data_IF_823069513794
#
_entry.id   IF_823069513794
#
_cell.length_a   1.000
_cell.length_b   1.000
_cell.length_c   1.000
_cell.angle_alpha   90.00
_cell.angle_beta   90.00
_cell.angle_gamma   90.00
#
_symmetry.space_group_name_H-M   'P 1'
#
loop_
_entity.id
_entity.type
_entity.pdbx_description
1 polymer ?
#
# COMPACT_ATOMS: atom_id res chain seq x y z
N UNK A 1 43.06 -12.18 1.07
CA UNK A 1 43.75 -11.23 0.27
C UNK A 1 43.24 -11.43 -1.30
N UNK A 2 42.35 -10.60 -1.61
CA UNK A 2 41.77 -10.57 -2.87
C UNK A 2 42.80 -9.95 -3.96
N UNK A 3 43.09 -10.31 -5.04
CA UNK A 3 43.72 -9.87 -5.82
C UNK A 3 43.47 -8.69 -6.65
N UNK A 4 44.02 -7.47 -7.06
CA UNK A 4 43.40 -6.50 -7.30
C UNK A 4 43.67 -6.60 -8.49
N UNK A 5 42.78 -6.49 -9.69
CA UNK A 5 42.74 -6.49 -11.13
C UNK A 5 43.58 -5.56 -11.50
N UNK A 6 44.56 -5.68 -12.52
CA UNK A 6 45.99 -4.55 -12.24
C UNK A 6 45.22 -3.27 -13.85
N UNK A 7 44.55 -4.59 -14.59
CA UNK A 7 43.87 -3.64 -15.85
C UNK A 7 42.53 -2.92 -15.51
N UNK A 8 42.69 -1.61 -14.83
CA UNK A 8 41.36 -1.03 -14.69
C UNK A 8 42.00 0.58 -15.28
N UNK A 9 41.31 1.01 -16.39
CA UNK A 9 41.65 2.32 -16.50
C UNK A 9 41.48 3.63 -15.55
N UNK A 10 40.98 3.62 -14.76
CA UNK A 10 41.56 4.67 -14.13
C UNK A 10 41.97 3.55 -12.06
N UNK A 11 42.54 4.72 -11.59
CA UNK A 11 43.00 3.97 -9.94
C UNK A 11 42.24 4.29 -8.74
N UNK A 12 40.93 5.46 -9.72
CA UNK A 12 40.30 6.42 -8.64
C UNK A 12 39.18 5.05 -8.00
N UNK A 13 38.51 5.55 -6.67
CA UNK A 13 37.80 4.94 -5.78
C UNK A 13 36.89 4.80 -6.45
N UNK A 14 35.85 3.53 -7.10
CA UNK A 14 34.73 3.14 -7.70
C UNK A 14 33.83 4.32 -7.30
N UNK A 15 32.75 4.80 -8.04
CA UNK A 15 31.61 6.02 -7.38
C UNK A 15 30.92 5.28 -6.44
N UNK A 16 30.50 5.49 -5.47
CA UNK A 16 29.72 4.82 -4.45
C UNK A 16 28.03 5.01 -5.03
N UNK A 17 27.48 4.19 -5.51
CA UNK A 17 26.44 4.26 -6.07
C UNK A 17 25.01 4.39 -4.70
N UNK A 18 24.71 4.94 -4.63
CA UNK A 18 23.30 5.24 -3.40
C UNK A 18 22.57 4.17 -4.16
N UNK A 19 22.43 2.86 -2.72
CA UNK A 19 21.70 2.09 -2.45
C UNK A 19 20.15 2.82 -2.70
N UNK A 20 19.02 1.73 -3.18
CA UNK A 20 18.21 1.85 -3.37
C UNK A 20 17.23 2.45 -1.58
N UNK A 21 16.44 3.70 -2.18
CA UNK A 21 15.85 3.67 -0.77
C UNK A 21 14.45 3.43 -0.84
N UNK A 22 13.97 3.24 0.56
CA UNK A 22 12.58 2.59 0.35
C UNK A 22 11.83 3.48 1.87
N UNK A 23 11.20 3.89 1.22
CA UNK A 23 9.81 4.89 2.00
C UNK A 23 8.54 4.17 2.19
N UNK A 24 8.10 4.55 3.85
CA UNK A 24 6.71 4.22 4.09
C UNK A 24 6.05 5.27 4.30
N UNK A 25 4.57 4.73 4.22
CA UNK A 25 3.45 5.80 4.09
C UNK A 25 2.53 5.47 4.92
N UNK A 26 2.03 6.00 6.06
CA UNK A 26 0.89 5.63 6.83
C UNK A 26 -0.20 6.52 7.12
N UNK A 27 -1.33 5.94 6.88
CA UNK A 27 -2.32 7.11 7.23
C UNK A 27 -3.66 6.35 7.19
N UNK A 28 -4.90 7.37 7.27
CA UNK A 28 -6.18 6.08 7.64
C UNK A 28 -6.88 6.66 7.09
N UNK A 29 -8.12 6.14 6.75
CA UNK A 29 -9.20 6.10 6.07
C UNK A 29 -10.62 5.87 6.77
N UNK A 30 -11.45 7.10 6.65
CA UNK A 30 -12.87 6.33 6.85
C UNK A 30 -13.24 5.47 6.10
N UNK A 31 -14.40 4.96 6.78
CA UNK A 31 -15.17 3.41 5.86
C UNK A 31 -16.20 4.18 5.29
N UNK A 32 -16.16 4.85 4.20
CA UNK A 32 -17.58 5.71 3.79
C UNK A 32 -17.69 4.93 2.38
N UNK A 33 -19.34 4.75 2.09
CA UNK A 33 -19.37 4.18 0.62
C UNK A 33 -19.17 5.65 -0.88
N UNK A 34 -19.43 5.35 -1.86
CA UNK A 34 -18.98 6.13 -3.14
C UNK A 34 -19.91 7.47 -2.94
N UNK A 35 -20.95 6.90 -2.31
CA UNK A 35 -22.27 7.99 -2.39
C UNK A 35 -23.36 7.57 -3.83
N UNK A 36 -23.01 6.66 -4.87
CA UNK A 36 -23.57 6.08 -5.98
C UNK A 36 -23.33 4.80 -6.07
N UNK A 37 -24.40 4.05 -6.18
CA UNK A 37 -24.85 2.02 -6.41
C UNK A 37 -23.36 2.01 -7.56
N UNK A 38 -23.01 0.69 -6.94
CA UNK A 38 -21.91 0.11 -8.39
C UNK A 38 -20.92 1.43 -8.84
N UNK A 39 -20.76 2.38 -7.88
CA UNK A 39 -19.36 2.54 -8.11
C UNK A 39 -18.44 2.83 -6.80
N UNK A 40 -16.82 2.10 -7.59
CA UNK A 40 -16.20 2.13 -6.80
C UNK A 40 -15.53 3.28 -5.33
N UNK A 41 -15.70 3.16 -4.30
CA UNK A 41 -15.47 4.26 -3.07
C UNK A 41 -13.91 4.61 -3.62
N UNK A 42 -13.51 5.66 -2.84
CA UNK A 42 -11.96 6.20 -2.90
C UNK A 42 -10.79 5.30 -2.68
N UNK A 43 -11.07 4.69 -1.68
CA UNK A 43 -10.33 3.13 -0.92
C UNK A 43 -10.37 2.31 -1.58
N UNK A 44 -10.95 1.90 -2.30
CA UNK A 44 -10.95 1.42 -3.50
C UNK A 44 -9.48 0.71 -4.36
N UNK A 45 -9.09 1.61 -4.70
CA UNK A 45 -7.77 1.66 -5.28
C UNK A 45 -6.62 1.17 -4.14
N UNK A 46 -6.77 1.51 -3.04
CA UNK A 46 -5.86 1.44 -1.75
C UNK A 46 -6.07 -0.43 -1.45
N UNK A 47 -6.97 -0.84 -1.23
CA UNK A 47 -7.23 -1.79 -1.11
C UNK A 47 -6.87 -2.99 -1.97
N UNK A 48 -6.99 -2.47 -3.40
CA UNK A 48 -6.30 -3.22 -4.79
C UNK A 48 -4.95 -3.64 -4.11
N UNK A 49 -3.68 -2.43 -4.32
CA UNK A 49 -2.75 -2.54 -3.46
C UNK A 49 -2.16 -2.95 -2.51
N UNK A 50 -2.85 -4.01 -1.38
CA UNK A 50 -3.16 -4.53 -0.23
C UNK A 50 -3.15 -5.65 -0.94
N UNK A 51 -3.81 -6.30 -1.80
CA UNK A 51 -4.09 -7.88 -2.41
C UNK A 51 -5.40 -8.11 -2.29
N UNK A 52 -6.29 -6.79 -2.61
CA UNK A 52 -7.47 -6.80 -3.18
C UNK A 52 -8.05 -7.48 -4.14
N UNK A 53 -9.34 -8.47 -4.92
CA UNK A 53 -9.21 -8.02 -6.15
C UNK A 53 -10.97 -7.09 -6.09
N UNK A 54 -11.37 -6.47 -6.93
CA UNK A 54 -12.22 -5.62 -7.17
C UNK A 54 -13.29 -6.26 -8.00
N UNK A 55 -14.34 -6.67 -7.72
CA UNK A 55 -15.51 -6.92 -8.47
C UNK A 55 -16.62 -5.97 -8.86
N UNK A 56 -16.73 -5.02 -9.69
CA UNK A 56 -18.08 -4.13 -9.74
C UNK A 56 -19.46 -5.05 -10.44
N UNK A 57 -20.07 -5.16 -10.05
CA UNK A 57 -21.36 -5.17 -9.89
C UNK A 57 -22.09 -3.67 -10.66
N UNK A 58 -22.61 -3.41 -11.61
CA UNK A 58 -23.07 -2.24 -12.30
C UNK A 58 -24.09 -2.59 -11.82
N UNK A 59 -24.38 -1.04 -11.28
CA UNK A 59 -25.55 -0.27 -10.71
C UNK A 59 -26.23 -1.08 -9.29
N UNK A 60 -25.44 -2.14 -8.81
CA UNK A 60 -25.64 -3.07 -7.57
C UNK A 60 -24.58 -3.10 -6.37
N UNK A 61 -23.50 -3.37 -6.52
CA UNK A 61 -22.49 -3.39 -5.60
C UNK A 61 -20.88 -3.71 -6.20
N UNK A 62 -19.92 -3.05 -5.40
CA UNK A 62 -18.37 -3.30 -5.83
C UNK A 62 -18.33 -4.49 -4.32
N UNK A 63 -17.36 -5.56 -4.91
CA UNK A 63 -17.10 -6.64 -3.87
C UNK A 63 -15.48 -6.53 -3.94
N UNK A 64 -15.11 -7.02 -2.80
CA UNK A 64 -12.95 -6.96 -2.51
C UNK A 64 -13.24 -8.32 -1.94
N UNK A 65 -12.42 -9.17 -2.74
CA UNK A 65 -11.93 -10.41 -2.26
C UNK A 65 -10.78 -10.50 -2.27
N UNK A 66 -9.64 -10.66 -1.29
CA UNK A 66 -8.74 -10.99 -1.51
C UNK A 66 -8.24 -11.80 -2.32
N UNK A 67 -7.21 -11.47 -3.34
CA UNK A 67 -6.02 -12.26 -4.39
C UNK A 67 -4.95 -11.96 -3.83
N UNK A 68 -3.94 -13.57 -3.94
CA UNK A 68 -2.75 -14.01 -4.07
C UNK A 68 -1.92 -13.43 -5.77
N UNK A 69 -3.21 -13.37 -6.81
CA UNK A 69 -2.07 -13.02 -7.84
C UNK A 69 -2.97 -11.66 -8.39
N UNK A 70 -2.15 -11.29 -9.67
CA UNK A 70 -2.57 -9.97 -10.46
C UNK A 70 -2.40 -8.76 -9.31
N UNK A 71 -1.88 -8.67 -8.00
CA UNK A 71 -1.94 -7.70 -6.72
C UNK A 71 -1.26 -6.22 -7.44
N UNK A 72 -2.03 -5.22 -7.69
CA UNK A 72 -1.41 -4.45 -8.07
C UNK A 72 -0.57 -3.01 -7.58
N UNK A 73 -0.23 -2.46 -7.91
CA UNK A 73 0.71 -1.49 -7.02
C UNK A 73 0.27 -0.07 -7.49
N UNK A 74 0.62 0.68 -6.43
CA UNK A 74 -0.32 2.20 -6.49
C UNK A 74 1.41 3.23 -6.12
N UNK A 75 1.03 4.27 -7.17
CA UNK A 75 1.92 5.44 -6.81
C UNK A 75 1.41 6.19 -5.68
N UNK A 76 1.64 6.56 -4.34
CA UNK A 76 1.92 7.05 -3.32
C UNK A 76 2.87 8.59 -3.51
N UNK A 77 1.38 10.05 -3.42
CA UNK A 77 2.19 11.10 -3.33
C UNK A 77 1.95 12.30 -2.44
N UNK A 78 2.41 12.77 -1.43
CA UNK A 78 2.52 13.93 -0.65
C UNK A 78 3.14 14.85 -1.02
N UNK A 79 1.95 16.19 -1.35
CA UNK A 79 2.19 17.32 -1.37
C UNK A 79 2.11 17.94 -0.65
N UNK A 80 3.22 19.17 0.22
CA UNK A 80 3.04 19.33 1.09
C UNK A 80 4.09 21.27 1.16
N UNK A 81 3.16 22.32 1.05
CA UNK A 81 4.23 23.74 0.98
C UNK A 81 4.70 23.79 -0.70
N UNK A 82 4.17 23.45 -1.61
CA UNK A 82 4.95 23.02 -2.63
C UNK A 82 5.60 21.85 -3.26
N UNK A 83 5.96 20.97 -2.15
CA UNK A 83 6.86 20.28 -2.29
C UNK A 83 6.38 18.66 -2.51
N UNK A 84 7.12 17.71 -3.29
CA UNK A 84 6.03 16.86 -3.73
C UNK A 84 7.07 15.36 -3.35
N UNK A 85 6.75 14.63 -2.61
CA UNK A 85 7.28 13.19 -1.81
C UNK A 85 6.49 12.30 -2.55
N UNK A 86 7.36 11.20 -3.39
CA UNK A 86 6.77 10.39 -4.00
C UNK A 86 6.97 8.96 -3.96
N UNK A 87 6.10 7.77 -3.41
CA UNK A 87 6.18 6.02 -3.48
C UNK A 87 5.93 5.63 -4.32
N UNK A 88 6.83 5.53 -5.46
CA UNK A 88 6.78 4.64 -6.26
C UNK A 88 6.64 2.62 -5.68
N UNK A 89 5.57 2.26 -6.58
CA UNK A 89 5.43 0.93 -6.97
C UNK A 89 4.83 0.38 -4.95
N UNK A 90 4.12 1.06 -4.56
CA UNK A 90 4.08 0.91 -3.30
C UNK A 90 3.20 -0.42 -2.94
N UNK A 91 3.40 -1.04 -1.78
CA UNK A 91 2.44 -2.09 -1.83
C UNK A 91 2.39 -1.95 -0.03
N UNK A 92 0.98 -2.82 0.48
CA UNK A 92 0.82 -2.22 1.70
C UNK A 92 0.22 -3.82 2.57
N UNK A 93 -0.47 -2.94 3.57
CA UNK A 93 -1.42 -3.61 4.74
C UNK A 93 -2.47 -2.92 5.36
N UNK A 94 -3.56 -3.73 5.22
CA UNK A 94 -4.91 -2.93 5.84
C UNK A 94 -5.24 -3.55 7.03
N UNK A 95 -5.80 -2.25 7.86
CA UNK A 95 -6.27 -2.77 9.28
C UNK A 95 -7.51 -2.22 9.43
N UNK A 96 -8.70 -3.31 9.60
CA UNK A 96 -10.16 -2.66 9.39
C UNK A 96 -10.11 -2.75 10.98
N UNK A 97 -10.65 -1.47 11.45
CA UNK A 97 -10.86 -1.19 13.26
C UNK A 97 -12.72 -0.87 13.29
N UNK A 98 -13.31 -1.35 13.48
CA UNK A 98 -14.64 -0.75 13.79
C UNK A 98 -14.98 -1.26 15.04
N UNK A 99 -15.49 -0.11 15.88
CA UNK A 99 -15.71 0.77 17.12
C UNK A 99 -16.98 1.03 17.20
N UNK A 100 -17.58 0.87 18.61
CA UNK A 100 -19.24 1.21 19.06
C UNK A 100 -18.89 2.69 19.01
N UNK A 101 -19.97 3.34 18.18
CA UNK A 101 -20.63 4.81 18.02
C UNK A 101 -19.35 5.26 17.47
N UNK A 102 -18.78 5.27 16.67
CA UNK A 102 -17.83 5.71 15.39
C UNK A 102 -17.78 5.00 14.29
N UNK A 103 -17.60 6.08 13.47
CA UNK A 103 -16.86 5.66 11.90
C UNK A 103 -16.33 4.38 11.60
N UNK A 104 -16.37 2.83 11.24
CA UNK A 104 -15.17 2.13 10.80
C UNK A 104 -13.76 3.10 10.08
N UNK A 105 -12.91 2.50 10.55
CA UNK A 105 -11.61 3.12 9.73
C UNK A 105 -11.00 1.99 8.98
N UNK A 106 -10.70 2.17 8.06
CA UNK A 106 -9.21 2.01 7.36
C UNK A 106 -7.84 2.05 7.53
N UNK A 107 -7.05 1.23 8.28
CA UNK A 107 -5.26 1.58 8.73
C UNK A 107 -4.80 1.28 7.34
N UNK A 108 -4.07 1.77 6.64
CA UNK A 108 -3.08 1.50 5.62
C UNK A 108 -1.46 2.15 6.01
N UNK A 109 -1.07 0.84 5.91
CA UNK A 109 0.45 1.21 6.01
C UNK A 109 1.40 0.10 4.02
N UNK A 110 1.92 0.97 4.10
CA UNK A 110 2.64 1.17 2.52
C UNK A 110 3.72 1.22 2.49
N UNK A 111 4.73 0.44 1.68
CA UNK A 111 6.28 0.13 1.76
C UNK A 111 6.50 0.32 0.30
N UNK A 112 7.64 1.01 -0.20
CA UNK A 112 7.75 1.38 -1.64
C UNK A 112 9.02 1.83 -2.24
N UNK A 113 9.28 2.14 -2.96
CA UNK A 113 10.69 3.03 -3.46
C UNK A 113 10.38 4.37 -3.08
N UNK A 114 11.39 5.15 -2.49
CA UNK A 114 11.41 6.92 -2.50
C UNK A 114 11.85 7.12 -3.53
N UNK A 115 11.32 8.05 -4.09
CA UNK A 115 11.59 9.01 -5.50
C UNK A 115 12.32 10.18 -4.58
N UNK A 116 13.07 11.05 -6.20
CA UNK A 116 13.96 12.55 -5.90
C UNK A 116 12.38 12.90 -5.40
N UNK A 117 12.66 14.27 -4.94
CA UNK A 117 11.52 15.63 -4.32
C UNK A 117 12.01 16.21 -4.99
N UNK A 118 10.55 16.93 -5.97
CA UNK A 118 10.27 17.64 -6.55
C UNK A 118 9.51 18.90 -6.29
N UNK A 119 9.43 20.19 -6.98
CA UNK A 119 8.31 20.87 -6.68
C UNK A 119 7.13 20.93 -7.57
N UNK A 120 6.30 21.13 -6.88
CA UNK A 120 4.68 21.29 -7.71
C UNK A 120 3.82 21.96 -7.13
N UNK A 121 2.78 22.65 -7.93
CA UNK A 121 1.57 23.41 -7.44
C UNK A 121 0.95 22.20 -6.38
N UNK A 122 -0.24 22.43 -5.21
CA UNK A 122 -0.63 22.13 -4.54
C UNK A 122 -1.98 21.77 -5.68
N UNK A 123 -2.19 20.19 -5.07
CA UNK A 123 -3.71 19.62 -5.83
C UNK A 123 -4.88 20.46 -5.03
N UNK A 124 -5.98 20.88 -5.63
CA UNK A 124 -7.61 21.39 -4.82
C UNK A 124 -7.99 19.99 -5.09
N UNK A 125 -8.26 19.77 -3.61
CA UNK A 125 -9.11 18.81 -3.14
C UNK A 125 -10.63 18.55 -3.23
N UNK A 126 -10.69 17.20 -3.82
CA UNK A 126 -12.64 17.15 -3.84
C UNK A 126 -12.99 16.15 -2.63
N UNK A 127 -14.06 16.96 -2.16
CA UNK A 127 -13.96 15.95 -0.78
C UNK A 127 -15.44 14.76 -1.18
N UNK A 128 -15.56 13.66 -0.69
CA UNK A 128 -17.01 13.22 -0.77
C UNK A 128 -18.09 13.72 0.54
N UNK A 129 -19.00 13.91 -0.15
CA UNK A 129 -20.34 14.20 1.26
C UNK A 129 -20.79 13.37 1.71
N UNK A 130 -20.44 11.57 1.39
CA UNK A 130 -21.12 10.46 2.12
C UNK A 130 -20.78 10.63 3.35
N UNK A 131 -21.83 10.83 4.46
CA UNK A 131 -20.91 10.91 5.75
C UNK A 131 -21.13 9.28 5.99
N UNK A 132 -19.68 8.60 6.65
CA UNK A 132 -19.90 7.45 7.28
C UNK A 132 -21.27 6.91 7.91
N UNK A 133 -21.33 5.85 8.23
CA UNK A 133 -22.31 4.65 8.87
C UNK A 133 -21.47 4.62 10.32
N UNK A 134 -21.93 4.82 11.17
CA UNK A 134 -21.61 4.49 12.77
C UNK A 134 -21.78 3.42 12.75
N UNK A 135 -20.87 2.60 13.32
CA UNK A 135 -20.79 0.96 13.81
C UNK A 135 -21.14 0.90 15.21
N UNK A 136 -22.31 0.53 15.58
CA UNK A 136 -23.02 0.28 16.31
C UNK A 136 -22.73 -1.35 17.41
N UNK A 137 -22.56 -2.25 16.91
CA UNK A 137 -23.16 -3.37 17.36
C UNK A 137 -22.83 -4.30 15.90
N UNK A 138 -22.07 -5.33 16.44
CA UNK A 138 -22.38 -6.65 15.41
C UNK A 138 -22.28 -7.85 16.33
N UNK A 139 -23.58 -8.82 15.52
CA UNK A 139 -23.84 -10.71 15.90
C UNK A 139 -22.77 -11.40 16.01
N UNK A 140 -22.13 -11.67 16.47
CA UNK A 140 -20.61 -12.07 16.37
C UNK A 140 -20.77 -13.66 16.86
N UNK A 141 -20.88 -14.73 16.00
CA UNK A 141 -21.31 -16.00 16.31
C UNK A 141 -19.96 -16.82 16.02
N UNK A 142 -19.69 -17.79 17.55
CA UNK A 142 -18.99 -18.95 17.47
C UNK A 142 -19.57 -19.99 17.50
N UNK A 143 -19.86 -20.64 16.54
CA UNK A 143 -20.42 -22.28 16.53
C UNK A 143 -21.53 -21.97 17.47
N UNK A 144 -22.55 -22.21 18.53
CA UNK A 144 -23.61 -21.82 18.95
C UNK A 144 -23.54 -20.96 19.75
N UNK A 145 -22.38 -20.22 20.46
CA UNK A 145 -22.28 -18.94 21.41
C UNK A 145 -22.51 -17.80 20.36
N UNK A 146 -23.54 -17.04 20.44
CA UNK A 146 -23.78 -15.78 20.40
C UNK A 146 -23.42 -14.42 21.30
N UNK A 147 -22.48 -13.43 20.57
CA UNK A 147 -22.40 -12.25 21.32
C UNK A 147 -22.39 -11.13 20.49
N UNK A 148 -22.85 -9.94 21.17
CA UNK A 148 -22.82 -8.29 20.53
C UNK A 148 -21.22 -8.25 21.18
N UNK A 149 -20.52 -7.52 19.97
CA UNK A 149 -19.26 -6.75 20.24
C UNK A 149 -19.38 -5.49 20.02
N UNK A 150 -18.44 -4.88 21.01
CA UNK A 150 -18.79 -3.40 20.68
C UNK A 150 -17.30 -2.97 19.53
N UNK A 151 -16.32 -3.97 19.50
CA UNK A 151 -15.31 -3.51 18.86
C UNK A 151 -15.11 -4.44 17.99
N UNK A 152 -14.22 -4.68 17.08
CA UNK A 152 -13.97 -5.46 15.80
C UNK A 152 -12.64 -4.78 15.23
N UNK A 153 -11.80 -5.76 15.55
CA UNK A 153 -10.22 -5.21 14.78
C UNK A 153 -9.48 -6.51 14.12
N UNK A 154 -9.73 -6.52 12.47
CA UNK A 154 -9.20 -7.70 11.99
C UNK A 154 -8.09 -6.90 10.84
N UNK A 155 -6.62 -7.62 11.28
CA UNK A 155 -5.46 -7.10 10.59
C UNK A 155 -5.63 -8.35 9.95
N UNK A 156 -5.02 -7.64 7.79
CA UNK A 156 -5.07 -8.64 7.08
C UNK A 156 -3.68 -9.56 6.85
N UNK A 157 -2.91 -8.65 7.82
CA UNK A 157 -1.23 -9.23 8.02
C UNK A 157 -0.51 -9.29 6.43
N UNK A 158 -0.90 -9.05 5.63
CA UNK A 158 0.05 -9.22 4.77
C UNK A 158 1.27 -8.62 4.57
N UNK A 159 2.42 -9.78 4.51
CA UNK A 159 3.66 -9.65 4.79
C UNK A 159 4.39 -9.20 3.30
N UNK A 160 4.42 -7.96 3.01
CA UNK A 160 5.47 -7.48 1.60
C UNK A 160 6.82 -8.12 1.56
N UNK A 161 7.33 -8.47 2.59
CA UNK A 161 8.58 -9.09 2.50
C UNK A 161 8.60 -10.41 2.24
N UNK A 162 8.40 -10.76 1.14
CA UNK A 162 8.81 -11.79 0.32
C UNK A 162 10.17 -12.49 0.50
N UNK A 163 10.20 -13.32 1.85
CA UNK A 163 11.26 -13.46 2.21
C UNK A 163 12.30 -15.12 1.10
N UNK A 164 12.91 -14.94 -0.20
CA UNK A 164 13.79 -15.35 -0.36
C UNK A 164 15.29 -14.21 0.23
N UNK A 165 15.28 -14.45 1.33
CA UNK A 165 16.47 -14.15 1.47
C UNK A 165 17.72 -15.25 1.45
N UNK A 166 17.38 -16.00 0.46
CA UNK A 166 18.19 -17.19 0.05
C UNK A 166 19.30 -16.64 -0.54
N UNK A 167 20.36 -16.63 -0.48
CA UNK A 167 21.70 -16.12 -1.06
C UNK A 167 21.66 -16.51 -2.51
N UNK A 168 20.62 -15.52 -3.10
CA UNK A 168 21.44 -16.08 -4.43
C UNK A 168 22.97 -15.29 -4.77
N UNK A 169 23.54 -16.44 -5.22
CA UNK A 169 25.27 -15.82 -5.53
C UNK A 169 25.55 -15.08 -6.42
N UNK A 170 26.07 -13.97 -6.56
CA UNK A 170 26.69 -13.24 -7.41
C UNK A 170 27.23 -14.17 -8.66
N UNK A 171 26.22 -14.43 -9.20
CA UNK A 171 26.32 -14.76 -10.68
C UNK A 171 25.99 -13.44 -11.47
N UNK A 172 27.62 -12.72 -11.70
CA UNK A 172 27.98 -11.89 -12.57
C UNK A 172 27.33 -11.85 -13.71
N UNK A 173 26.12 -10.97 -13.92
CA UNK A 173 25.94 -10.75 -15.17
C UNK A 173 26.50 -9.74 -16.28
N UNK A 174 27.70 -9.63 -16.66
CA UNK A 174 28.46 -9.13 -17.24
C UNK A 174 27.60 -8.43 -18.12
N UNK A 175 27.00 -7.45 -18.81
CA UNK A 175 26.42 -7.06 -19.92
C UNK A 175 27.79 -6.59 -21.02
N UNK A 176 27.51 -7.58 -22.01
CA UNK A 176 28.22 -7.29 -23.40
C UNK A 176 27.52 -6.02 -24.12
N UNK A 177 28.35 -5.41 -24.33
CA UNK A 177 27.97 -3.88 -24.32
C UNK A 177 28.04 -4.25 -26.16
N UNK A 178 26.99 -3.56 -26.95
CA UNK A 178 27.03 -3.60 -28.39
C UNK A 178 28.34 -2.56 -28.86
#
# INVERSE_FOLDING_TARGET
MHERNPRRETLSKLITLAGRRSARMNFQCELHGSGTAGVAPPWGKLLKACGFAESISTGTSVTYSPASEDIDSLTLELRMDGVVKRIWGARGNVRLTLEGGKPGLLNFEFTGIDSEVEDDDLVSASYNATLPPVFLEASFVIDSYGALIERLEVNMNNDSNGGHSGSYGREYYRPVCP
#
